data_IF_951311212092
#
_entry.id   IF_951311212092
#
_cell.length_a   1.000
_cell.length_b   1.000
_cell.length_c   1.000
_cell.angle_alpha   90.00
_cell.angle_beta   90.00
_cell.angle_gamma   90.00
#
_symmetry.space_group_name_H-M   'P 1'
#
loop_
_entity.id
_entity.type
_entity.pdbx_description
1 polymer ?
#
# COMPACT_ATOMS: atom_id res chain seq x y z
N UNK A 1 -25.47 -14.41 7.77
CA UNK A 1 -24.18 -14.73 7.53
C UNK A 1 -24.04 -16.00 7.29
N UNK A 2 -24.20 -16.85 7.65
CA UNK A 2 -24.02 -18.45 7.57
C UNK A 2 -23.98 -19.19 6.31
N UNK A 3 -25.35 -18.61 5.43
CA UNK A 3 -25.52 -18.89 3.76
C UNK A 3 -24.43 -18.31 3.03
N UNK A 4 -24.46 -17.26 3.60
CA UNK A 4 -23.31 -16.71 2.03
C UNK A 4 -21.60 -17.56 2.01
N UNK A 5 -20.90 -18.11 3.75
CA UNK A 5 -19.96 -18.96 3.72
C UNK A 5 -20.58 -20.17 3.33
N UNK A 6 -21.49 -20.84 3.16
CA UNK A 6 -21.90 -22.13 2.70
C UNK A 6 -21.77 -22.31 1.29
N UNK A 7 -22.23 -21.04 1.10
CA UNK A 7 -22.29 -21.05 -0.80
C UNK A 7 -20.53 -20.67 -1.30
N UNK A 8 -20.08 -19.70 -0.28
CA UNK A 8 -18.36 -19.64 -1.04
C UNK A 8 -17.69 -20.98 -0.72
N UNK A 9 -17.83 -21.73 0.30
CA UNK A 9 -16.88 -22.67 0.12
C UNK A 9 -17.89 -23.81 -0.65
N UNK A 10 -18.68 -24.14 -0.59
CA UNK A 10 -19.29 -24.62 -1.95
C UNK A 10 -18.63 -24.61 -3.27
N UNK A 11 -18.41 -23.22 -3.60
CA UNK A 11 -18.38 -22.62 -4.81
C UNK A 11 -16.63 -23.10 -5.03
N UNK A 12 -15.62 -23.35 -3.99
CA UNK A 12 -14.47 -23.68 -3.85
C UNK A 12 -14.14 -25.15 -4.18
N UNK A 13 -15.17 -25.99 -3.88
CA UNK A 13 -15.51 -27.28 -4.10
C UNK A 13 -15.32 -28.22 -2.72
N UNK A 14 -15.59 -27.48 -1.76
CA UNK A 14 -15.17 -27.86 -0.05
C UNK A 14 -16.31 -28.75 -0.55
N UNK A 15 -16.45 -30.51 0.21
CA UNK A 15 -17.29 -31.33 0.80
C UNK A 15 -18.36 -30.92 1.08
N UNK A 16 -19.79 -30.82 1.27
CA UNK A 16 -20.74 -30.98 1.51
C UNK A 16 -21.02 -30.71 3.34
N UNK A 17 -20.44 -31.97 3.70
CA UNK A 17 -20.59 -32.49 5.05
C UNK A 17 -19.42 -31.66 5.57
N UNK A 18 -18.10 -31.12 5.10
CA UNK A 18 -17.36 -30.48 5.86
C UNK A 18 -18.00 -28.92 6.31
N UNK A 19 -18.95 -28.39 5.23
CA UNK A 19 -19.19 -27.41 5.17
C UNK A 19 -20.45 -27.38 6.49
N UNK A 20 -21.20 -28.33 6.43
CA UNK A 20 -21.98 -28.27 7.21
C UNK A 20 -21.94 -28.64 8.83
N UNK A 21 -20.50 -29.20 8.73
CA UNK A 21 -19.70 -29.52 10.15
C UNK A 21 -19.39 -28.03 10.24
N UNK A 22 -18.88 -27.32 10.05
CA UNK A 22 -18.29 -26.14 10.11
C UNK A 22 -19.28 -25.24 10.39
N UNK A 23 -20.63 -25.21 9.77
CA UNK A 23 -21.78 -24.50 10.20
C UNK A 23 -22.39 -25.14 11.34
N UNK A 24 -21.94 -26.53 11.93
CA UNK A 24 -22.53 -26.50 13.61
C UNK A 24 -23.62 -27.28 12.82
N UNK A 25 -23.68 -28.05 12.15
CA UNK A 25 -25.42 -29.12 11.60
C UNK A 25 -24.80 -30.35 11.96
N UNK A 26 -25.50 -31.32 12.99
CA UNK A 26 -25.17 -32.20 13.02
C UNK A 26 -25.37 -33.21 11.80
N UNK A 27 -24.44 -34.34 11.39
CA UNK A 27 -23.95 -35.33 10.48
C UNK A 27 -24.02 -36.62 10.85
N UNK A 28 -24.07 -37.56 9.93
CA UNK A 28 -23.58 -38.89 11.11
C UNK A 28 -22.22 -38.92 10.76
N UNK A 29 -21.35 -38.17 9.94
CA UNK A 29 -20.19 -38.51 9.81
C UNK A 29 -19.27 -37.81 10.74
N UNK A 30 -19.90 -36.94 11.81
CA UNK A 30 -19.36 -36.13 12.43
C UNK A 30 -18.07 -36.62 13.52
N UNK A 31 -18.04 -38.17 13.43
CA UNK A 31 -16.92 -38.72 14.41
C UNK A 31 -15.61 -38.67 13.26
N UNK A 32 -15.64 -39.00 11.88
CA UNK A 32 -14.82 -39.20 10.66
C UNK A 32 -14.24 -37.52 10.50
N UNK A 33 -15.53 -36.89 10.51
CA UNK A 33 -14.85 -35.36 10.30
C UNK A 33 -13.97 -34.42 11.50
N UNK A 34 -14.20 -34.86 12.78
CA UNK A 34 -13.76 -34.68 14.17
C UNK A 34 -11.94 -35.64 14.02
N UNK A 35 -12.16 -36.73 14.20
CA UNK A 35 -11.28 -37.18 13.72
C UNK A 35 -9.95 -36.98 12.72
N UNK A 36 -10.45 -36.10 11.60
CA UNK A 36 -9.17 -35.74 10.41
C UNK A 36 -8.95 -34.39 10.87
N UNK A 37 -8.93 -33.72 11.87
CA UNK A 37 -8.72 -32.63 12.90
C UNK A 37 -8.75 -31.44 12.66
N UNK A 38 -9.02 -30.60 13.26
CA UNK A 38 -9.56 -29.33 13.14
C UNK A 38 -8.45 -28.61 12.23
N UNK A 39 -6.93 -28.93 12.16
CA UNK A 39 -5.99 -28.11 10.96
C UNK A 39 -6.68 -28.29 9.51
N UNK A 40 -6.93 -29.43 9.52
CA UNK A 40 -7.34 -29.89 7.71
C UNK A 40 -8.86 -28.62 7.24
N UNK A 41 -9.53 -28.49 8.35
CA UNK A 41 -11.05 -27.77 8.36
C UNK A 41 -10.14 -26.19 8.45
N UNK A 42 -9.19 -25.90 8.85
CA UNK A 42 -8.70 -24.81 8.87
C UNK A 42 -8.09 -24.23 7.51
N UNK A 43 -7.08 -25.32 6.60
CA UNK A 43 -6.48 -24.53 5.91
C UNK A 43 -7.77 -24.57 4.82
N UNK A 44 -8.69 -25.31 4.70
CA UNK A 44 -9.52 -25.36 4.08
C UNK A 44 -10.63 -23.73 4.24
N UNK A 45 -10.88 -23.70 5.32
CA UNK A 45 -10.91 -22.30 5.82
C UNK A 45 -10.16 -21.10 5.24
N UNK A 46 -8.92 -21.20 5.58
CA UNK A 46 -7.54 -20.06 5.19
C UNK A 46 -7.81 -20.30 3.48
N UNK A 47 -7.68 -21.23 2.74
CA UNK A 47 -8.21 -21.32 1.53
C UNK A 47 -8.98 -20.74 0.56
N UNK A 48 -9.94 -20.61 1.41
CA UNK A 48 -11.02 -19.81 0.82
C UNK A 48 -11.27 -18.15 0.47
N UNK A 49 -10.37 -17.99 1.52
CA UNK A 49 -10.17 -16.36 1.56
C UNK A 49 -11.42 -15.14 2.23
N UNK A 50 -12.40 -16.04 3.13
CA UNK A 50 -13.22 -15.57 3.42
C UNK A 50 -12.82 -14.74 4.80
N UNK A 51 -12.86 -13.89 4.97
CA UNK A 51 -12.57 -12.61 6.03
C UNK A 51 -13.70 -12.08 6.25
N UNK A 52 -14.08 -12.10 7.58
CA UNK A 52 -15.03 -11.24 8.57
C UNK A 52 -14.24 -9.81 8.88
N UNK A 53 -14.15 -8.66 8.25
CA UNK A 53 -13.36 -7.60 8.19
C UNK A 53 -14.81 -7.00 8.84
N UNK A 54 -14.26 -5.75 10.09
CA UNK A 54 -15.77 -5.44 10.94
C UNK A 54 -15.42 -3.86 9.57
N UNK A 55 -17.07 -3.58 8.92
CA UNK A 55 -16.71 -2.44 8.18
C UNK A 55 -16.15 -0.78 8.80
N UNK A 56 -14.92 -0.89 7.95
CA UNK A 56 -13.51 0.14 8.41
C UNK A 56 -15.09 1.68 8.36
N UNK A 57 -15.05 1.64 9.60
CA UNK A 57 -15.83 3.17 9.46
C UNK A 57 -15.23 4.30 8.96
N UNK A 58 -16.05 4.96 8.13
CA UNK A 58 -15.80 5.43 7.20
C UNK A 58 -14.50 6.12 7.39
N UNK A 59 -13.13 5.73 6.96
CA UNK A 59 -11.85 6.60 6.95
C UNK A 59 -12.24 8.34 6.96
N UNK A 60 -11.25 8.79 7.78
CA UNK A 60 -12.22 10.26 8.16
C UNK A 60 -11.69 10.96 6.70
N UNK A 61 -10.79 10.34 5.88
CA UNK A 61 -10.10 10.75 4.75
C UNK A 61 -11.53 10.54 3.73
N UNK A 62 -12.36 9.22 3.70
CA UNK A 62 -13.09 9.02 2.87
C UNK A 62 -14.55 9.99 2.67
N UNK A 63 -15.05 10.36 4.67
CA UNK A 63 -15.80 10.85 4.87
C UNK A 63 -15.49 12.37 4.26
N UNK A 64 -14.25 12.96 3.89
CA UNK A 64 -14.42 14.21 3.84
C UNK A 64 -14.13 14.34 2.20
N UNK A 65 -13.45 12.92 1.31
CA UNK A 65 -13.81 13.18 -0.18
C UNK A 65 -15.18 12.97 -0.21
N UNK A 66 -16.56 11.96 0.49
CA UNK A 66 -18.12 12.32 -0.17
C UNK A 66 -18.33 13.88 -0.19
N UNK A 67 -18.27 14.46 1.10
CA UNK A 67 -18.75 15.45 1.27
C UNK A 67 -17.72 16.54 0.29
N UNK A 68 -16.53 16.49 -0.23
CA UNK A 68 -16.20 17.28 -1.42
C UNK A 68 -16.65 16.78 -2.38
N UNK A 69 -17.16 15.55 -2.82
CA UNK A 69 -17.84 15.07 -3.65
C UNK A 69 -19.74 15.83 -4.26
N UNK A 70 -19.95 16.01 -2.82
CA UNK A 70 -21.67 16.50 -2.49
C UNK A 70 -21.28 17.92 -2.69
N UNK A 71 -20.56 18.74 -2.94
CA UNK A 71 -19.89 19.96 -3.17
C UNK A 71 -19.55 20.01 -4.60
N UNK A 72 -20.01 19.27 -5.43
CA UNK A 72 -19.51 18.79 -6.38
C UNK A 72 -17.98 19.18 -6.97
N UNK A 73 -17.21 19.30 -6.20
CA UNK A 73 -15.64 19.37 -6.12
C UNK A 73 -15.04 17.90 -6.00
N UNK A 74 -14.17 17.52 -7.52
CA UNK A 74 -13.89 16.47 -7.31
C UNK A 74 -11.85 16.27 -6.64
N UNK A 75 -12.08 15.21 -5.83
CA UNK A 75 -11.18 15.61 -5.21
C UNK A 75 -9.46 14.96 -5.71
N UNK A 76 -9.87 13.97 -6.59
CA UNK A 76 -9.09 13.30 -7.38
C UNK A 76 -8.27 14.35 -8.46
N UNK A 77 -9.10 15.47 -8.86
CA UNK A 77 -8.23 16.52 -9.36
C UNK A 77 -7.49 17.42 -8.85
N UNK A 78 -7.78 17.53 -7.63
CA UNK A 78 -6.75 18.13 -6.74
C UNK A 78 -5.67 17.51 -6.26
N UNK A 79 -5.98 16.45 -5.55
CA UNK A 79 -4.41 15.58 -5.36
C UNK A 79 -3.77 15.60 -6.61
N UNK A 80 -4.40 15.52 -7.68
CA UNK A 80 -3.24 15.32 -8.58
C UNK A 80 -2.52 16.32 -9.10
N UNK A 81 -3.19 17.73 -8.92
CA UNK A 81 -2.29 18.86 -9.55
C UNK A 81 -2.06 19.11 -8.45
N UNK A 82 -2.17 18.79 -7.03
CA UNK A 82 -0.83 19.12 -5.93
C UNK A 82 0.31 18.83 -5.91
N UNK A 83 0.39 17.08 -6.44
CA UNK A 83 1.11 16.28 -6.51
C UNK A 83 1.92 16.65 -7.71
N UNK A 84 1.30 17.18 -8.67
CA UNK A 84 2.27 18.01 -9.77
C UNK A 84 3.25 19.30 -9.37
N UNK A 85 2.56 19.81 -8.60
CA UNK A 85 3.23 21.12 -8.07
C UNK A 85 4.25 21.09 -7.39
N UNK A 86 3.89 19.66 -6.19
CA UNK A 86 5.07 19.54 -5.80
C UNK A 86 6.43 18.73 -6.20
N UNK A 87 6.17 17.83 -7.36
CA UNK A 87 6.79 17.19 -8.45
C UNK A 87 7.72 18.29 -8.93
N UNK A 88 7.33 19.32 -9.17
CA UNK A 88 8.31 20.10 -9.88
C UNK A 88 8.60 21.72 -9.09
N UNK A 89 8.29 21.99 -7.74
CA UNK A 89 9.19 22.76 -6.68
C UNK A 89 10.26 21.46 -6.29
N UNK A 90 9.73 20.11 -6.05
CA UNK A 90 11.10 19.50 -5.78
C UNK A 90 12.15 19.36 -6.60
N UNK A 91 11.28 19.27 -7.83
CA UNK A 91 12.25 19.53 -9.34
C UNK A 91 13.68 20.73 -9.35
N UNK A 92 12.47 21.41 -9.24
CA UNK A 92 13.69 23.18 -9.36
C UNK A 92 14.65 23.26 -7.83
N UNK A 93 14.34 22.71 -7.10
CA UNK A 93 15.35 22.54 -5.70
C UNK A 93 16.27 21.83 -6.03
N UNK A 94 16.23 20.32 -6.39
CA UNK A 94 17.09 19.85 -7.08
C UNK A 94 18.30 19.89 -7.92
N UNK A 95 17.67 20.60 -9.04
CA UNK A 95 18.22 21.33 -10.32
C UNK A 95 19.38 22.99 -9.82
N UNK A 96 18.63 23.34 -8.83
CA UNK A 96 19.48 24.92 -8.29
C UNK A 96 20.99 24.03 -7.15
N UNK A 97 20.52 22.95 -6.66
CA UNK A 97 21.42 22.27 -5.80
C UNK A 97 22.73 21.90 -6.65
N UNK A 98 22.01 21.17 -7.38
CA UNK A 98 23.59 20.61 -8.33
C UNK A 98 24.02 21.54 -9.13
N UNK A 99 23.89 22.76 -10.19
CA UNK A 99 24.51 23.25 -10.83
C UNK A 99 24.91 24.50 -9.77
N UNK A 100 24.79 24.61 -8.55
CA UNK A 100 25.91 25.53 -7.63
C UNK A 100 26.61 24.92 -7.08
N UNK A 101 26.73 24.10 -6.78
CA UNK A 101 27.72 22.97 -6.25
C UNK A 101 28.58 23.02 -7.12
N UNK A 102 28.36 22.37 -8.33
CA UNK A 102 29.42 22.07 -9.48
C UNK A 102 30.00 23.46 -9.81
N UNK A 103 29.37 24.34 -10.26
CA UNK A 103 29.75 26.20 -10.17
C UNK A 103 31.10 26.28 -8.97
N UNK A 104 30.81 26.21 -7.97
CA UNK A 104 31.49 26.33 -6.84
C UNK A 104 32.50 25.56 -6.69
N UNK A 105 33.08 24.04 -6.86
CA UNK A 105 33.98 23.24 -7.28
C UNK A 105 34.95 23.90 -8.07
N UNK A 106 34.52 24.04 -9.00
CA UNK A 106 35.31 24.92 -10.44
C UNK A 106 36.21 26.18 -10.14
N UNK A 107 35.23 27.07 -9.40
CA UNK A 107 35.64 28.25 -8.90
C UNK A 107 36.84 28.55 -7.53
N UNK A 108 36.67 27.16 -6.82
CA UNK A 108 37.60 26.58 -5.39
C UNK A 108 39.29 26.39 -6.83
N UNK A 109 38.76 25.37 -7.17
CA UNK A 109 39.71 24.56 -8.22
C UNK A 109 40.81 25.66 -8.93
N UNK A 110 39.84 26.43 -9.19
CA UNK A 110 41.06 27.71 -10.55
C UNK A 110 41.46 28.90 -9.56
N UNK A 111 41.37 28.99 -8.34
CA UNK A 111 41.59 30.03 -7.11
C UNK A 111 42.83 29.40 -6.62
N UNK A 112 42.47 28.23 -6.09
CA UNK A 112 44.22 26.97 -6.07
C UNK A 112 45.09 27.07 -7.12
N UNK A 113 44.72 26.74 -8.20
CA UNK A 113 45.57 26.79 -9.44
C UNK A 113 46.17 27.97 -9.93
N UNK A 114 45.46 29.45 -9.50
CA UNK A 114 45.93 30.40 -9.36
C UNK A 114 46.61 31.19 -8.47
N UNK A 115 46.74 30.55 -7.62
CA UNK A 115 47.40 30.64 -5.90
C UNK A 115 48.74 30.25 -6.23
N UNK A 116 49.04 28.67 -6.48
CA UNK A 116 49.70 28.09 -6.83
C UNK A 116 50.85 28.39 -7.95
N UNK A 117 50.48 28.86 -8.83
CA UNK A 117 51.08 29.31 -9.67
C UNK A 117 51.84 30.87 -9.13
N UNK A 118 51.11 31.76 -8.68
CA UNK A 118 51.50 33.28 -7.69
C UNK A 118 52.95 32.38 -7.12
N UNK A 119 52.79 31.34 -6.09
CA UNK A 119 53.41 31.01 -5.32
C UNK A 119 55.02 30.23 -5.67
N UNK A 120 54.73 29.90 -6.92
CA UNK A 120 55.89 29.47 -7.67
C UNK A 120 56.74 30.50 -8.49
N UNK A 121 56.61 31.77 -8.73
CA UNK A 121 56.92 32.74 -9.67
C UNK A 121 57.70 33.82 -8.34
N UNK A 122 57.25 33.77 -7.25
CA UNK A 122 58.00 34.61 -6.32
C UNK A 122 59.43 33.94 -5.75
N UNK A 123 59.67 32.69 -6.19
CA UNK A 123 60.97 31.84 -5.00
C UNK A 123 61.96 31.70 -6.30
#
# INVERSE_FOLDING_TARGET
MRKYFKTQLLALGVQTDYVDYMMGHTIDTYHDIQSLGIEKLRQAYAASGLSIKPKTRLSKIEAIKEIMRAQGISPERILARDALKQAATSAKTRHSEMTAAATADRTLKEFIQHETRRLASDG
#
